data_IF_397138433240
#
_entry.id   IF_397138433240
#
_cell.length_a   1.000
_cell.length_b   1.000
_cell.length_c   1.000
_cell.angle_alpha   90.00
_cell.angle_beta   90.00
_cell.angle_gamma   90.00
#
_symmetry.space_group_name_H-M   'P 1'
#
loop_
_entity.id
_entity.type
_entity.pdbx_description
1 polymer ?
#
# COMPACT_ATOMS: atom_id res chain seq x y z
N UNK A 1 -0.50 32.74 5.56
CA UNK A 1 0.66 32.90 4.42
C UNK A 1 0.27 32.84 3.40
N UNK A 2 1.18 33.32 2.40
CA UNK A 2 0.58 32.95 0.84
C UNK A 2 2.18 31.32 0.50
N UNK A 3 1.58 30.84 -0.38
CA UNK A 3 2.71 29.58 -0.79
C UNK A 3 3.54 29.52 -0.69
N UNK A 4 4.22 30.99 -1.25
CA UNK A 4 5.63 31.35 -1.37
C UNK A 4 6.24 31.69 0.09
N UNK A 5 5.50 32.36 0.91
CA UNK A 5 6.11 32.56 2.17
C UNK A 5 5.94 31.12 3.25
N UNK A 6 5.34 30.66 2.81
CA UNK A 6 5.03 28.90 3.40
C UNK A 6 6.78 28.18 2.71
N UNK A 7 6.88 27.94 1.66
CA UNK A 7 8.13 27.40 1.09
C UNK A 7 9.32 28.20 1.64
N UNK A 8 9.56 29.65 2.19
CA UNK A 8 10.28 30.02 2.21
C UNK A 8 10.93 29.84 3.90
N UNK A 9 9.31 29.72 4.42
CA UNK A 9 9.75 29.69 5.90
C UNK A 9 10.37 27.78 6.16
N UNK A 10 9.66 27.27 5.61
CA UNK A 10 10.09 25.79 5.31
C UNK A 10 11.26 25.52 4.89
N UNK A 11 12.29 25.93 4.08
CA UNK A 11 13.39 26.21 3.27
C UNK A 11 14.02 26.53 5.25
N UNK A 12 14.04 27.86 5.29
CA UNK A 12 15.30 28.16 6.08
C UNK A 12 15.14 27.38 7.81
N UNK A 13 14.32 26.58 7.96
CA UNK A 13 14.06 25.66 8.83
C UNK A 13 14.66 24.13 8.29
N UNK A 14 15.32 24.18 7.38
CA UNK A 14 15.95 23.03 7.21
C UNK A 14 17.53 23.24 7.07
N UNK A 15 18.19 21.61 7.36
CA UNK A 15 19.65 22.30 7.49
C UNK A 15 19.76 21.98 5.76
N UNK A 16 21.13 22.73 5.88
CA UNK A 16 21.91 22.58 4.37
C UNK A 16 22.32 21.31 3.60
N UNK A 17 22.58 20.53 4.70
CA UNK A 17 21.84 18.90 4.12
C UNK A 17 21.19 18.18 3.65
N UNK A 18 20.04 18.33 4.40
CA UNK A 18 18.33 18.45 3.76
C UNK A 18 18.17 19.19 2.23
N UNK A 19 18.30 20.19 2.49
CA UNK A 19 18.04 20.62 1.02
C UNK A 19 18.94 20.31 -0.39
N UNK A 20 20.06 19.77 -0.08
CA UNK A 20 21.06 19.58 -0.92
C UNK A 20 20.18 18.07 -1.49
N UNK A 21 19.91 17.04 -0.12
CA UNK A 21 19.22 15.40 -0.85
C UNK A 21 18.08 16.18 -0.88
N UNK A 22 17.08 17.01 -0.84
CA UNK A 22 15.88 16.85 -1.34
C UNK A 22 16.00 17.55 -2.59
N UNK A 23 16.85 18.44 -2.93
CA UNK A 23 17.51 18.96 -4.70
C UNK A 23 17.88 18.14 -5.28
N UNK A 24 18.97 16.85 -4.93
CA UNK A 24 18.99 15.78 -5.84
C UNK A 24 18.39 15.33 -6.15
N UNK A 25 17.22 14.55 -5.11
CA UNK A 25 16.24 13.81 -5.44
C UNK A 25 15.23 15.00 -6.29
N UNK A 26 14.91 15.68 -6.64
CA UNK A 26 13.90 16.36 -7.10
C UNK A 26 14.70 16.14 -8.80
N UNK A 27 16.09 16.52 -8.50
CA UNK A 27 16.80 16.99 -10.29
C UNK A 27 16.55 15.34 -10.54
N UNK A 28 17.03 14.25 -9.80
CA UNK A 28 16.95 12.71 -10.08
C UNK A 28 16.02 12.47 -11.13
N UNK A 29 14.48 12.43 -10.44
CA UNK A 29 13.76 12.33 -10.89
C UNK A 29 12.87 13.15 -12.18
N UNK A 30 13.42 14.62 -12.18
CA UNK A 30 12.98 15.66 -13.23
C UNK A 30 13.90 14.62 -14.72
N UNK A 31 15.41 14.31 -14.45
CA UNK A 31 15.82 14.09 -15.70
C UNK A 31 16.34 12.97 -15.88
N UNK A 32 16.62 12.07 -14.84
CA UNK A 32 16.80 11.08 -14.61
C UNK A 32 16.29 9.87 -13.92
N UNK A 33 14.92 9.85 -13.90
CA UNK A 33 14.03 9.06 -13.27
C UNK A 33 14.62 7.45 -13.34
N UNK A 34 14.70 6.52 -11.71
CA UNK A 34 14.93 5.24 -11.94
C UNK A 34 14.24 4.10 -12.85
N UNK A 35 14.47 3.71 -13.63
CA UNK A 35 13.61 2.66 -14.45
C UNK A 35 12.55 2.03 -14.17
N UNK A 36 12.20 1.73 -12.26
CA UNK A 36 11.32 0.89 -11.83
C UNK A 36 10.16 1.82 -11.96
N UNK A 37 10.37 3.29 -11.82
CA UNK A 37 9.08 4.22 -11.98
C UNK A 37 8.50 4.31 -13.17
N UNK A 38 8.62 3.82 -14.35
CA UNK A 38 8.10 3.72 -15.63
C UNK A 38 7.70 2.30 -15.73
N UNK A 39 7.88 1.14 -15.21
CA UNK A 39 7.77 -0.12 -15.44
C UNK A 39 5.97 -0.19 -14.87
N UNK A 40 5.03 -1.00 -15.95
CA UNK A 40 3.72 -1.38 -15.14
C UNK A 40 4.48 -2.75 -13.98
N UNK A 41 3.36 -3.12 -13.18
CA UNK A 41 3.63 -3.83 -11.93
C UNK A 41 4.20 -5.53 -12.48
N UNK A 42 3.41 -5.35 -13.80
CA UNK A 42 3.67 -6.79 -14.18
C UNK A 42 5.47 -7.06 -14.71
N UNK A 43 5.59 -6.21 -15.51
CA UNK A 43 6.96 -5.45 -16.08
C UNK A 43 7.72 -5.26 -14.64
N UNK A 44 7.76 -5.25 -13.64
CA UNK A 44 8.56 -4.85 -12.18
C UNK A 44 8.47 -6.26 -11.83
N UNK A 45 7.42 -7.13 -11.82
CA UNK A 45 7.63 -8.37 -11.06
C UNK A 45 8.20 -9.34 -11.78
N UNK A 46 8.69 -9.34 -13.16
CA UNK A 46 9.29 -10.61 -13.87
C UNK A 46 10.59 -9.59 -14.22
N UNK A 47 11.20 -8.28 -13.50
CA UNK A 47 12.58 -7.93 -13.61
C UNK A 47 13.43 -8.21 -12.59
N UNK A 48 12.75 -7.97 -11.18
CA UNK A 48 12.91 -7.61 -10.35
C UNK A 48 12.87 -8.78 -9.59
N UNK A 49 11.99 -9.74 -9.37
CA UNK A 49 12.07 -11.39 -9.20
C UNK A 49 12.72 -12.24 -10.08
N UNK A 50 14.20 -12.22 -10.24
CA UNK A 50 14.64 -13.64 -10.42
C UNK A 50 13.70 -15.38 -10.30
N UNK A 51 13.47 -15.78 -11.58
CA UNK A 51 13.03 -16.88 -11.35
C UNK A 51 11.59 -16.60 -11.19
N UNK A 52 10.95 -15.68 -11.46
CA UNK A 52 9.47 -15.66 -10.98
C UNK A 52 8.29 -15.57 -9.87
N UNK A 53 7.28 -15.43 -10.20
CA UNK A 53 6.21 -14.90 -8.55
C UNK A 53 6.61 -16.40 -7.93
N UNK A 54 6.11 -17.61 -8.81
CA UNK A 54 6.59 -18.68 -7.96
C UNK A 54 7.68 -19.04 -7.02
N UNK A 55 8.74 -18.60 -7.36
CA UNK A 55 10.33 -18.68 -6.71
C UNK A 55 10.49 -17.55 -5.65
N UNK A 56 9.73 -16.19 -6.07
CA UNK A 56 9.64 -15.41 -5.29
C UNK A 56 8.95 -15.29 -3.47
N UNK A 57 7.82 -16.18 -3.93
CA UNK A 57 6.63 -16.95 -3.00
C UNK A 57 7.47 -17.63 -2.17
N UNK A 58 7.73 -18.59 -2.76
CA UNK A 58 8.38 -20.10 -2.26
C UNK A 58 9.89 -19.50 -1.50
N UNK A 59 10.63 -18.46 -1.43
CA UNK A 59 12.20 -17.65 -0.94
C UNK A 59 11.31 -16.68 0.36
N UNK A 60 10.29 -16.09 0.23
CA UNK A 60 10.08 -15.95 1.38
C UNK A 60 9.79 -16.33 2.78
N UNK A 61 10.51 -15.99 3.67
CA UNK A 61 10.98 -15.76 4.97
C UNK A 61 9.47 -15.49 5.77
N UNK A 62 8.71 -14.95 5.57
CA UNK A 62 7.66 -14.60 6.21
C UNK A 62 6.64 -15.84 6.83
N UNK A 63 6.50 -16.76 6.17
CA UNK A 63 5.85 -18.51 6.38
C UNK A 63 7.01 -19.23 7.34
N UNK A 64 7.69 -18.72 8.00
CA UNK A 64 8.79 -19.10 8.62
C UNK A 64 8.20 -18.29 10.66
N UNK A 65 7.17 -17.64 10.43
CA UNK A 65 6.91 -16.58 11.31
C UNK A 65 5.38 -16.45 11.40
N UNK A 66 4.82 -17.54 11.52
CA UNK A 66 4.49 -17.78 13.07
C UNK A 66 4.57 -18.84 13.58
N UNK A 67 4.43 -19.20 14.82
CA UNK A 67 4.02 -20.32 14.97
C UNK A 67 2.90 -20.93 15.24
N UNK A 68 2.47 -22.08 14.73
CA UNK A 68 1.79 -22.63 14.27
C UNK A 68 0.28 -21.92 14.80
N UNK A 69 -0.29 -21.61 13.76
CA UNK A 69 -1.56 -20.57 14.28
C UNK A 69 -2.67 -21.51 15.53
N UNK A 70 -2.64 -20.81 16.38
CA UNK A 70 -3.40 -21.36 17.53
C UNK A 70 -5.12 -21.88 16.73
N UNK A 71 -5.86 -22.63 17.07
CA UNK A 71 -7.06 -22.89 16.95
C UNK A 71 -8.27 -21.67 16.27
N UNK A 72 -8.75 -21.73 15.64
CA UNK A 72 -9.43 -20.67 14.68
C UNK A 72 -10.90 -19.92 15.77
N UNK A 73 -11.01 -20.82 17.12
CA UNK A 73 -11.64 -20.32 18.55
C UNK A 73 -10.70 -19.43 18.85
N UNK A 74 -9.22 -19.35 19.02
CA UNK A 74 -8.51 -18.24 19.43
C UNK A 74 -8.53 -16.71 18.99
N UNK A 75 -9.15 -17.09 17.27
CA UNK A 75 -9.55 -15.75 16.61
C UNK A 75 -10.84 -15.80 16.32
N UNK A 76 -11.39 -16.04 16.91
CA UNK A 76 -12.95 -15.75 16.66
C UNK A 76 -13.37 -13.98 15.78
N UNK A 77 -12.09 -13.64 16.75
CA UNK A 77 -12.49 -11.69 16.08
C UNK A 77 -12.34 -11.79 14.65
N UNK A 78 -10.87 -12.72 14.36
CA UNK A 78 -10.56 -12.17 13.25
C UNK A 78 -11.26 -12.78 11.91
N UNK A 79 -11.47 -14.34 12.10
CA UNK A 79 -12.73 -14.59 11.43
C UNK A 79 -14.11 -14.23 11.64
N UNK A 80 -14.51 -12.83 12.53
CA UNK A 80 -15.76 -11.98 12.33
C UNK A 80 -15.35 -10.95 11.25
N UNK A 81 -14.69 -10.37 11.41
CA UNK A 81 -13.41 -9.74 10.48
C UNK A 81 -13.72 -9.75 9.28
N UNK A 82 -13.66 -11.12 8.81
CA UNK A 82 -13.30 -11.36 7.74
C UNK A 82 -14.53 -11.31 7.01
N UNK A 83 -15.38 -12.17 7.55
CA UNK A 83 -16.93 -12.51 7.80
C UNK A 83 -17.57 -11.14 6.90
N UNK A 84 -17.34 -9.99 7.73
CA UNK A 84 -17.71 -8.83 7.50
C UNK A 84 -17.29 -8.11 6.20
N UNK A 85 -15.93 -8.36 5.77
CA UNK A 85 -15.47 -8.34 4.79
C UNK A 85 -16.13 -8.61 3.61
N UNK A 86 -16.62 -10.22 3.68
CA UNK A 86 -16.90 -10.85 2.54
C UNK A 86 -18.43 -10.09 2.28
N UNK A 87 -19.02 -9.16 3.22
CA UNK A 87 -20.57 -9.19 3.34
C UNK A 87 -20.19 -7.46 2.72
N UNK A 88 -19.17 -6.96 2.51
CA UNK A 88 -18.96 -5.36 2.46
C UNK A 88 -18.98 -4.68 3.38
N UNK A 89 -19.10 -5.13 4.61
CA UNK A 89 -18.50 -4.43 6.07
C UNK A 89 -17.28 -3.94 6.58
N UNK A 90 -16.70 -2.98 6.97
CA UNK A 90 -15.56 -3.02 7.63
C UNK A 90 -15.65 -1.78 8.67
N UNK A 91 -14.71 -1.74 9.47
CA UNK A 91 -14.49 -0.95 10.67
C UNK A 91 -13.86 -0.25 10.34
N UNK A 92 -14.01 1.44 10.11
CA UNK A 92 -12.94 2.30 9.72
C UNK A 92 -12.87 3.33 10.49
N UNK A 93 -11.82 3.44 11.04
CA UNK A 93 -11.50 4.64 12.56
C UNK A 93 -12.27 4.41 13.62
N UNK A 94 -13.24 2.81 14.17
CA UNK A 94 -14.12 2.60 14.63
C UNK A 94 -15.82 2.98 13.94
N UNK A 95 -15.86 3.49 12.42
CA UNK A 95 -16.95 3.64 12.40
C UNK A 95 -17.43 2.21 11.07
N UNK A 96 -18.45 1.86 11.12
CA UNK A 96 -18.94 0.75 10.15
C UNK A 96 -18.88 1.76 8.65
N UNK A 97 -18.56 1.43 8.21
CA UNK A 97 -18.21 1.41 6.33
C UNK A 97 -19.14 0.40 5.35
N UNK A 98 -19.43 0.61 4.45
CA UNK A 98 -19.77 -0.15 3.46
C UNK A 98 -18.86 -0.35 2.13
N UNK A 99 -18.26 -1.45 1.79
CA UNK A 99 -17.51 -1.07 0.67
C UNK A 99 -18.27 -1.62 -0.82
N UNK A 100 -17.66 -1.03 -1.81
CA UNK A 100 -18.05 -1.78 -2.70
C UNK A 100 -17.16 -2.84 -3.15
N UNK A 101 -17.57 -3.83 -3.99
CA UNK A 101 -17.35 -5.27 -4.17
C UNK A 101 -16.42 -5.57 -6.11
N UNK A 102 -15.65 -4.81 -6.67
CA UNK A 102 -14.09 -4.28 -5.90
C UNK A 102 -14.35 -3.19 -5.05
N UNK A 103 -13.32 -2.54 -4.05
CA UNK A 103 -13.42 -1.45 -3.47
C UNK A 103 -13.26 -0.55 -4.61
N UNK A 104 -13.81 1.10 -4.84
CA UNK A 104 -13.36 1.69 -5.42
C UNK A 104 -12.45 2.38 -4.51
N UNK A 105 -10.97 2.09 -4.60
CA UNK A 105 -9.84 2.48 -4.42
C UNK A 105 -9.85 4.51 -3.80
N UNK A 106 -10.19 5.26 -4.88
CA UNK A 106 -9.93 6.34 -4.23
C UNK A 106 -10.89 6.85 -4.15
N UNK A 107 -11.71 6.38 -3.82
CA UNK A 107 -13.31 6.90 -3.14
C UNK A 107 -13.17 7.05 -1.16
N UNK A 108 -13.15 7.72 -0.35
CA UNK A 108 -13.64 7.94 0.41
C UNK A 108 -14.32 7.68 1.42
N UNK A 109 -14.55 5.87 1.86
CA UNK A 109 -15.48 5.07 2.67
C UNK A 109 -16.44 5.67 3.52
N UNK A 110 -16.54 6.80 3.82
CA UNK A 110 -17.27 7.57 5.15
C UNK A 110 -17.63 8.72 4.53
N UNK A 111 -17.32 9.19 3.45
CA UNK A 111 -18.08 10.57 2.99
C UNK A 111 -18.49 9.65 1.39
N UNK A 112 -18.14 8.82 0.80
CA UNK A 112 -18.36 8.63 -0.68
C UNK A 112 -17.56 9.88 -1.54
N UNK A 113 -16.83 10.27 -1.37
CA UNK A 113 -15.89 11.41 -1.88
C UNK A 113 -14.90 10.78 -2.61
N UNK A 114 -14.71 11.35 -3.81
CA UNK A 114 -13.55 10.60 -4.37
C UNK A 114 -12.51 11.57 -4.87
N UNK A 115 -11.21 10.88 -4.49
CA UNK A 115 -10.25 11.95 -4.80
C UNK A 115 -10.21 11.51 -6.63
N UNK A 116 -9.19 12.51 -6.80
CA UNK A 116 -9.03 12.86 -8.51
C UNK A 116 -8.23 11.82 -9.05
N UNK A 117 -8.47 11.16 -10.04
CA UNK A 117 -7.59 10.43 -10.81
C UNK A 117 -6.56 11.08 -11.60
N UNK A 118 -5.33 11.49 -10.65
CA UNK A 118 -4.32 11.77 -11.35
C UNK A 118 -2.86 11.48 -11.26
N UNK A 119 -1.97 12.22 -11.94
CA UNK A 119 -0.44 11.99 -11.36
C UNK A 119 -0.31 11.75 -9.53
N UNK A 120 0.23 10.80 -9.20
CA UNK A 120 0.70 11.46 -7.54
C UNK A 120 1.09 12.57 -7.14
N UNK A 121 2.45 13.11 -8.08
CA UNK A 121 2.87 14.12 -7.23
C UNK A 121 1.95 15.72 -8.16
N UNK A 122 0.83 15.52 -8.25
CA UNK A 122 0.29 16.60 -8.62
C UNK A 122 -0.99 16.57 -7.79
N UNK A 123 -1.38 15.30 -6.96
CA UNK A 123 -2.70 15.77 -5.86
C UNK A 123 -1.59 16.27 -4.55
N UNK A 124 -2.30 17.50 -4.14
CA UNK A 124 -2.44 18.28 -2.77
C UNK A 124 -2.86 17.33 -1.67
N UNK A 125 -2.13 16.22 -1.20
CA UNK A 125 -3.15 15.44 -0.39
C UNK A 125 -3.30 16.06 0.76
N UNK A 126 -2.68 17.25 1.24
CA UNK A 126 -2.90 18.00 2.72
C UNK A 126 -4.17 18.94 2.58
N UNK A 127 -4.58 18.76 1.49
CA UNK A 127 -5.73 19.26 1.52
C UNK A 127 -7.69 18.74 1.93
N UNK A 128 -7.35 18.73 3.13
CA UNK A 128 -9.09 18.01 3.98
C UNK A 128 -10.19 18.41 3.22
N UNK A 129 -10.46 19.50 2.50
CA UNK A 129 -11.38 20.16 1.94
C UNK A 129 -11.58 19.83 0.35
N UNK A 130 -10.86 18.32 0.17
CA UNK A 130 -10.87 17.43 -1.07
C UNK A 130 -11.44 15.86 -0.80
N UNK A 131 -12.94 16.02 -0.81
CA UNK A 131 -13.06 14.03 -0.82
C UNK A 131 -12.87 13.95 0.53
N UNK A 132 -12.89 14.67 1.52
CA UNK A 132 -12.91 14.73 3.30
C UNK A 132 -11.93 13.96 3.77
N UNK A 133 -10.52 14.21 2.85
CA UNK A 133 -8.95 14.08 3.66
C UNK A 133 -8.51 13.12 2.76
N UNK A 134 -7.08 12.67 2.91
CA UNK A 134 -6.51 11.82 2.30
C UNK A 134 -6.76 10.72 3.33
N UNK A 135 -6.55 10.49 4.50
CA UNK A 135 -6.70 9.75 5.76
C UNK A 135 -7.21 8.89 4.97
N UNK A 136 -9.11 8.61 4.91
CA UNK A 136 -9.95 7.39 5.14
C UNK A 136 -9.45 6.83 3.55
N UNK A 137 -9.06 7.08 2.70
CA UNK A 137 -8.76 6.90 1.61
C UNK A 137 -7.29 5.63 1.53
N UNK A 138 -6.66 6.85 1.98
CA UNK A 138 -4.71 6.45 2.40
C UNK A 138 -5.23 4.84 3.54
N UNK A 139 -6.07 4.78 4.24
CA UNK A 139 -6.48 3.89 4.86
C UNK A 139 -7.02 2.74 4.70
N UNK A 140 -7.68 2.88 3.60
CA UNK A 140 -8.50 1.66 2.33
C UNK A 140 -7.05 1.39 1.73
N UNK A 141 -6.29 2.59 1.30
CA UNK A 141 -5.10 2.05 0.24
C UNK A 141 -4.13 1.19 1.10
N UNK A 142 -3.57 1.17 2.21
CA UNK A 142 -3.10 0.31 3.49
C UNK A 142 -2.98 -1.14 2.89
N UNK A 143 -4.30 -1.80 2.43
CA UNK A 143 -4.72 -2.82 2.17
C UNK A 143 -4.44 -3.67 3.04
N UNK A 144 -4.72 -3.19 4.67
CA UNK A 144 -5.12 -3.56 5.86
C UNK A 144 -6.24 -5.00 5.75
N UNK A 145 -6.84 -4.54 5.56
CA UNK A 145 -8.31 -5.44 5.00
C UNK A 145 -7.99 -6.90 4.70
N UNK A 146 -7.02 -6.61 3.33
CA UNK A 146 -6.26 -8.21 2.89
C UNK A 146 -5.89 -8.91 3.97
N UNK A 147 -4.75 -9.15 5.05
CA UNK A 147 -4.28 -9.55 5.69
C UNK A 147 -5.14 -9.91 6.29
N UNK A 148 -6.16 -9.76 7.04
CA UNK A 148 -7.75 -10.30 7.68
C UNK A 148 -8.24 -11.32 6.86
N UNK A 149 -8.19 -10.77 5.42
CA UNK A 149 -8.99 -12.15 4.88
C UNK A 149 -8.04 -13.10 4.42
N UNK A 150 -6.97 -13.21 4.54
CA UNK A 150 -5.46 -14.20 4.33
C UNK A 150 -5.70 -14.99 5.57
N UNK A 151 -5.45 -14.35 6.97
CA UNK A 151 -5.75 -15.00 8.28
C UNK A 151 -7.27 -16.15 8.15
N UNK A 152 -8.02 -14.97 7.80
CA UNK A 152 -9.48 -15.97 7.99
C UNK A 152 -9.85 -17.31 7.22
N UNK A 153 -8.93 -17.02 5.70
CA UNK A 153 -8.90 -18.60 4.77
C UNK A 153 -8.15 -19.29 5.31
N UNK A 154 -6.95 -18.87 5.87
CA UNK A 154 -6.06 -19.70 6.85
C UNK A 154 -6.32 -20.66 8.23
N UNK A 155 -7.25 -19.93 8.95
CA UNK A 155 -7.91 -20.07 10.31
C UNK A 155 -9.29 -20.98 10.49
N UNK A 156 -10.00 -20.70 8.81
CA UNK A 156 -11.50 -21.86 8.52
C UNK A 156 -10.82 -22.62 7.55
N UNK A 157 -9.94 -22.37 6.75
CA UNK A 157 -9.79 -23.30 5.42
C UNK A 157 -10.93 -22.90 4.24
N UNK A 158 -11.54 -21.59 4.45
CA UNK A 158 -12.91 -21.45 3.54
C UNK A 158 -11.93 -20.62 2.59
N UNK A 159 -12.30 -21.08 1.36
CA UNK A 159 -11.84 -20.64 -0.11
C UNK A 159 -12.16 -19.16 -0.71
N UNK A 160 -13.33 -18.82 -0.03
CA UNK A 160 -14.47 -17.44 -0.13
C UNK A 160 -13.25 -16.39 0.24
N UNK A 161 -12.41 -16.58 1.48
CA UNK A 161 -12.07 -15.46 2.10
C UNK A 161 -10.54 -15.61 1.36
N UNK A 162 -10.00 -16.48 0.74
CA UNK A 162 -8.79 -16.59 -0.09
C UNK A 162 -8.92 -15.65 -1.57
N UNK A 163 -10.39 -16.10 -2.14
CA UNK A 163 -10.78 -15.32 -3.54
C UNK A 163 -10.35 -13.45 -3.25
N UNK A 164 -11.42 -13.27 -2.30
CA UNK A 164 -11.69 -12.39 -2.22
C UNK A 164 -10.77 -11.69 -1.93
N UNK A 165 -9.44 -11.96 -1.24
CA UNK A 165 -7.93 -11.43 -0.73
C UNK A 165 -7.48 -11.50 -2.36
N UNK A 166 -7.03 -12.37 -2.86
CA UNK A 166 -6.41 -12.24 -4.28
C UNK A 166 -7.08 -10.91 -4.87
N UNK A 167 -8.85 -11.35 -5.47
CA UNK A 167 -9.37 -10.79 -6.19
C UNK A 167 -9.31 -8.89 -6.18
N UNK A 168 -9.21 -8.66 -4.86
CA UNK A 168 -8.99 -7.42 -4.32
C UNK A 168 -7.61 -6.73 -4.61
N UNK A 169 -6.45 -7.63 -4.01
CA UNK A 169 -4.84 -7.33 -4.84
C UNK A 169 -4.88 -7.43 -5.85
N UNK A 170 -5.53 -7.91 -6.51
CA UNK A 170 -5.72 -7.99 -8.40
C UNK A 170 -6.04 -6.44 -8.68
N UNK A 171 -6.92 -6.29 -8.31
CA UNK A 171 -7.91 -5.24 -8.64
C UNK A 171 -7.24 -3.82 -8.05
N UNK A 172 -6.98 -3.93 -7.10
CA UNK A 172 -6.09 -2.36 -6.49
C UNK A 172 -4.55 -2.40 -7.16
N UNK A 173 -4.31 -3.35 -7.47
CA UNK A 173 -2.65 -3.24 -8.43
C UNK A 173 -3.08 -3.11 -9.69
N UNK A 174 -3.85 -3.17 -10.35
CA UNK A 174 -4.44 -2.64 -11.48
C UNK A 174 -4.94 -1.53 -11.60
N UNK A 175 -5.69 -0.85 -10.81
CA UNK A 175 -6.11 0.22 -10.83
C UNK A 175 -5.46 1.51 -9.87
N UNK A 176 -4.17 1.14 -9.72
CA UNK A 176 -3.32 1.83 -8.35
C UNK A 176 -2.04 1.83 -9.10
N UNK A 177 -1.25 1.66 -10.62
CA UNK A 177 0.34 1.13 -10.37
C UNK A 177 0.99 2.58 -10.05
N UNK A 178 2.26 2.59 -9.76
CA UNK A 178 2.73 3.66 -8.88
C UNK A 178 2.98 5.00 -9.35
N UNK A 179 3.13 6.06 -8.86
CA UNK A 179 3.17 7.56 -9.47
C UNK A 179 1.27 7.92 -9.78
N UNK A 180 0.82 7.23 -9.65
CA UNK A 180 -0.71 7.15 -10.18
C UNK A 180 -1.43 7.38 -8.95
N UNK A 181 -2.71 8.01 -8.87
CA UNK A 181 -3.73 8.18 -7.90
C UNK A 181 -2.96 8.84 -6.32
N UNK A 182 -4.07 8.54 -5.34
CA UNK A 182 -3.98 9.44 -4.01
C UNK A 182 -3.16 8.16 -3.17
N UNK A 183 -3.10 7.07 -3.86
CA UNK A 183 -2.76 5.84 -2.63
C UNK A 183 -0.68 6.39 -2.64
N UNK A 184 -0.09 6.57 -3.95
CA UNK A 184 1.12 6.68 -4.45
C UNK A 184 1.73 8.63 -3.95
N UNK A 185 1.05 9.28 -2.98
CA UNK A 185 1.29 10.55 -2.76
C UNK A 185 2.17 10.47 -1.27
N UNK A 186 2.71 9.68 -0.75
CA UNK A 186 2.96 8.99 0.36
C UNK A 186 4.05 8.11 1.02
N UNK A 187 5.04 8.03 1.37
CA UNK A 187 6.53 7.06 1.32
C UNK A 187 6.17 5.92 2.38
N UNK A 188 5.48 6.35 3.88
CA UNK A 188 5.05 5.41 4.84
C UNK A 188 3.61 4.58 4.35
N UNK A 189 2.67 5.21 3.43
CA UNK A 189 1.82 4.52 2.94
C UNK A 189 2.00 3.74 1.91
N UNK A 190 3.09 3.58 1.01
CA UNK A 190 4.04 2.53 0.38
C UNK A 190 4.40 1.58 1.07
N UNK A 191 5.60 2.03 2.46
CA UNK A 191 5.95 1.19 2.94
C UNK A 191 4.81 0.17 3.67
N UNK A 192 3.57 0.88 3.86
CA UNK A 192 2.78 0.13 5.12
C UNK A 192 2.32 -0.76 4.00
N UNK A 193 2.29 -0.77 2.53
CA UNK A 193 1.49 -1.45 1.55
C UNK A 193 2.62 -2.81 1.27
N UNK A 194 4.05 -2.53 1.20
CA UNK A 194 5.12 -3.31 1.82
C UNK A 194 4.57 -4.54 2.73
N UNK A 195 4.38 -3.90 3.70
CA UNK A 195 4.00 -5.14 4.69
C UNK A 195 3.13 -5.48 4.45
N UNK A 196 1.68 -5.09 4.43
CA UNK A 196 0.52 -5.75 4.30
C UNK A 196 0.46 -6.79 3.28
N UNK A 197 0.87 -6.20 2.30
CA UNK A 197 0.43 -7.20 1.13
C UNK A 197 1.87 -8.62 1.22
N UNK A 198 3.10 -8.41 2.08
CA UNK A 198 3.83 -9.34 1.84
C UNK A 198 3.34 -10.20 2.71
N UNK A 199 2.74 -9.78 4.22
CA UNK A 199 1.85 -10.66 4.76
C UNK A 199 0.49 -11.51 4.75
N UNK A 200 0.01 -10.78 3.81
CA UNK A 200 -0.82 -11.26 3.19
C UNK A 200 -0.40 -12.43 2.15
N UNK A 201 0.17 -12.21 1.32
CA UNK A 201 1.09 -13.58 0.58
C UNK A 201 1.53 -14.79 1.01
N UNK A 202 2.01 -14.17 2.43
CA UNK A 202 2.78 -15.61 3.75
C UNK A 202 1.66 -15.98 3.89
N UNK A 203 0.21 -15.54 4.68
CA UNK A 203 -1.02 -16.00 4.98
C UNK A 203 -1.77 -17.06 3.73
N UNK A 204 -1.71 -16.25 2.96
CA UNK A 204 -2.66 -17.38 1.53
C UNK A 204 -1.79 -18.48 1.42
N UNK A 205 -0.53 -18.14 1.96
CA UNK A 205 0.29 -19.89 1.04
C UNK A 205 0.16 -20.56 -0.42
N UNK A 206 -0.29 -21.36 -0.20
CA UNK A 206 -0.47 -22.43 -1.21
C UNK A 206 -1.39 -21.89 -2.22
N UNK A 207 -2.35 -20.99 -1.33
CA UNK A 207 -3.83 -20.69 -2.10
C UNK A 207 -3.24 -19.09 -2.86
N UNK A 208 -2.18 -18.83 -2.48
CA UNK A 208 -1.34 -17.64 -3.92
C UNK A 208 -1.37 -17.91 -5.16
N UNK A 209 -1.98 -17.95 -6.08
CA UNK A 209 -1.68 -18.54 -6.93
C UNK A 209 -1.05 -17.29 -8.24
N UNK A 210 0.25 -17.76 -8.03
CA UNK A 210 1.84 -17.03 -8.75
C UNK A 210 1.17 -16.04 -9.84
N UNK A 211 0.58 -16.79 -10.71
CA UNK A 211 0.16 -15.73 -11.90
C UNK A 211 -0.94 -14.44 -11.39
N UNK A 212 -1.62 -14.56 -11.06
CA UNK A 212 -2.84 -13.80 -10.31
C UNK A 212 -1.91 -12.40 -8.92
N UNK A 213 -0.97 -13.52 -8.48
CA UNK A 213 -0.17 -12.56 -7.77
C UNK A 213 0.70 -11.92 -8.41
N UNK A 214 1.60 -12.18 -9.15
CA UNK A 214 3.15 -11.92 -10.03
C UNK A 214 2.86 -10.03 -10.35
N UNK A 215 2.10 -9.56 -10.69
CA UNK A 215 1.67 -7.90 -10.49
C UNK A 215 1.88 -7.20 -9.47
N UNK A 216 1.00 -7.95 -8.36
CA UNK A 216 1.65 -7.56 -6.72
C UNK A 216 2.61 -7.13 -6.74
N UNK A 217 3.27 -8.19 -7.09
CA UNK A 217 4.85 -8.63 -6.55
C UNK A 217 5.30 -7.53 -6.67
N UNK A 218 5.21 -7.21 -8.20
CA UNK A 218 5.93 -6.11 -9.10
C UNK A 218 5.63 -4.61 -8.06
N UNK A 219 4.86 -4.42 -8.22
CA UNK A 219 4.01 -3.42 -7.47
C UNK A 219 4.61 -3.44 -6.03
N UNK A 220 4.76 -4.18 -5.34
CA UNK A 220 5.73 -4.32 -3.85
C UNK A 220 7.00 -3.79 -3.91
N UNK A 221 7.80 -4.32 -4.67
CA UNK A 221 9.43 -4.05 -5.27
C UNK A 221 9.28 -3.03 -5.57
N UNK A 222 8.26 -2.04 -6.56
CA UNK A 222 8.49 -0.73 -6.83
C UNK A 222 8.42 0.34 -5.52
N UNK A 223 7.74 -0.01 -4.86
CA UNK A 223 7.23 0.67 -2.98
C UNK A 223 8.25 0.19 -2.49
N UNK A 224 9.02 -0.84 -2.36
CA UNK A 224 10.13 -0.91 -1.95
C UNK A 224 11.02 0.02 -2.43
N UNK A 225 11.47 -0.38 -3.68
CA UNK A 225 12.60 0.35 -4.14
C UNK A 225 12.35 2.06 -4.03
N UNK A 226 10.86 2.46 -4.64
CA UNK A 226 10.39 3.94 -4.45
C UNK A 226 11.13 4.45 -2.74
N UNK A 227 10.67 3.82 -1.65
CA UNK A 227 11.07 4.13 -0.30
C UNK A 227 12.29 4.55 -0.23
N UNK A 228 13.52 3.57 -0.23
CA UNK A 228 14.52 3.44 -0.04
C UNK A 228 15.54 4.53 -1.27
N UNK A 229 14.33 5.01 -2.33
CA UNK A 229 15.17 5.88 -3.03
C UNK A 229 14.63 7.33 -2.74
N UNK A 230 13.78 7.74 -1.61
CA UNK A 230 13.30 8.79 -1.14
C UNK A 230 12.76 8.92 0.03
N UNK A 231 13.82 8.40 0.85
CA UNK A 231 13.66 8.30 2.60
C UNK A 231 13.66 10.01 2.88
N UNK A 232 12.63 10.22 3.94
CA UNK A 232 12.01 10.99 4.76
C UNK A 232 13.10 11.53 5.62
N UNK A 233 14.13 11.76 4.90
CA UNK A 233 15.13 12.43 6.00
C UNK A 233 15.03 13.83 6.37
N UNK A 234 16.16 14.27 7.73
CA UNK A 234 16.07 15.53 8.27
C UNK A 234 14.45 16.03 8.94
N UNK A 235 14.27 16.96 8.33
CA UNK A 235 12.82 17.72 9.47
C UNK A 235 11.74 16.71 9.20
N UNK A 236 11.63 15.92 8.28
CA UNK A 236 10.42 14.40 8.36
C UNK A 236 11.08 13.42 9.03
N UNK A 237 12.19 13.45 9.37
CA UNK A 237 12.60 11.80 10.19
C UNK A 237 12.14 11.07 10.89
N UNK A 238 10.72 11.65 11.37
CA UNK A 238 10.09 11.27 12.68
C UNK A 238 9.47 9.91 12.62
N UNK A 239 8.40 9.36 12.80
CA UNK A 239 7.55 8.20 12.53
C UNK A 239 7.56 8.04 10.74
N UNK A 240 8.03 8.68 9.93
CA UNK A 240 7.79 8.46 8.55
C UNK A 240 9.08 7.40 7.91
N UNK A 241 10.13 8.31 8.51
CA UNK A 241 11.31 7.21 8.14
C UNK A 241 11.43 6.06 9.61
N UNK A 242 10.89 5.81 10.46
CA UNK A 242 10.55 4.43 10.87
C UNK A 242 9.86 3.33 10.17
N UNK A 243 8.63 4.17 9.50
CA UNK A 243 7.83 3.07 8.67
C UNK A 243 8.59 3.36 6.97
N UNK A 244 9.03 3.85 6.80
CA UNK A 244 9.88 3.71 5.26
C UNK A 244 10.80 2.68 5.36
#
# INVERSE_FOLDING_TARGET
MTPLGWKLARLSAMSPAEVAHRARIVLRDRFAPPAYASWSPAQAGARLYDGGAARALASSLLPRWPRALEPAEDFAPAVAAGRGLLDGRWSLFGCQVRLDDPPVWNRNPVSGAAWPEAASGALDYRRSDIAGGAKPVWELGRLTLLPTLALAARLTGEGAFAERAIAWLEDFTGRNPLGRGIHHTSGIEMALRVLTTSWTLALLGERADPARVAPALGLVAQQALYCRDHLSLGSSANNHLIAE
#
